data_IF_214432608214
#
_entry.id   IF_214432608214
#
_cell.length_a   1.000
_cell.length_b   1.000
_cell.length_c   1.000
_cell.angle_alpha   90.00
_cell.angle_beta   90.00
_cell.angle_gamma   90.00
#
_symmetry.space_group_name_H-M   'P 1'
#
loop_
_entity.id
_entity.type
_entity.pdbx_description
1 polymer ?
#
# COMPACT_ATOMS: atom_id res chain seq x y z
N UNK A 1 -4.01 -18.29 -6.51
CA UNK A 1 -2.56 -17.09 -6.85
C UNK A 1 -3.23 -15.91 -6.28
N UNK A 2 -5.04 -15.73 -6.44
CA UNK A 2 -5.25 -14.21 -6.02
C UNK A 2 -5.46 -13.60 -4.18
N UNK A 3 -5.73 -15.01 -4.02
CA UNK A 3 -5.85 -15.22 -2.25
C UNK A 3 -3.90 -14.69 -1.83
N UNK A 4 -3.27 -15.39 -2.88
CA UNK A 4 -1.09 -15.07 -2.02
C UNK A 4 -1.19 -13.18 -2.65
N UNK A 5 -1.73 -12.98 -3.82
CA UNK A 5 -1.96 -11.54 -3.90
C UNK A 5 -2.41 -10.71 -2.97
N UNK A 6 -3.47 -11.04 -2.31
CA UNK A 6 -4.18 -10.35 -1.13
C UNK A 6 -3.31 -10.15 -0.09
N UNK A 7 -2.85 -11.78 0.75
CA UNK A 7 -2.00 -11.89 1.53
C UNK A 7 -0.53 -11.02 1.54
N UNK A 8 -0.24 -10.75 0.51
CA UNK A 8 1.03 -10.22 -0.15
C UNK A 8 0.82 -8.78 0.11
N UNK A 9 -0.19 -7.88 -0.37
CA UNK A 9 -0.65 -6.71 -0.70
C UNK A 9 -1.10 -6.11 1.54
N UNK A 10 -1.97 -6.87 2.00
CA UNK A 10 -2.25 -7.24 3.50
C UNK A 10 -0.78 -7.22 4.52
N UNK A 11 0.42 -7.64 4.20
CA UNK A 11 1.50 -7.97 4.75
C UNK A 11 2.75 -6.64 4.12
N UNK A 12 2.21 -5.88 3.02
CA UNK A 12 3.23 -4.96 2.49
C UNK A 12 3.40 -3.48 3.24
N UNK A 13 4.23 -3.66 3.90
CA UNK A 13 4.90 -2.48 4.70
C UNK A 13 5.77 -1.66 4.38
N UNK A 14 5.88 -0.22 4.68
CA UNK A 14 6.99 0.29 4.65
C UNK A 14 8.26 0.60 5.32
N UNK A 15 9.52 -0.55 4.92
CA UNK A 15 10.35 -0.47 5.53
C UNK A 15 10.88 1.03 6.44
N UNK A 16 11.22 1.05 7.63
CA UNK A 16 11.84 2.21 8.17
C UNK A 16 13.08 3.05 7.40
N UNK A 17 13.88 2.86 6.54
CA UNK A 17 15.05 2.95 6.39
C UNK A 17 14.37 3.31 4.22
N UNK A 18 13.47 2.54 3.93
CA UNK A 18 13.21 2.92 2.29
C UNK A 18 12.59 4.17 2.19
N UNK A 19 12.69 5.01 0.93
CA UNK A 19 12.54 6.26 0.64
C UNK A 19 10.40 5.88 0.11
N UNK A 20 9.89 6.70 -0.09
CA UNK A 20 8.48 7.08 -0.56
C UNK A 20 8.16 6.17 -1.81
N UNK A 21 8.90 6.87 -2.67
CA UNK A 21 8.75 6.46 -3.69
C UNK A 21 9.28 4.95 -4.25
N UNK A 22 9.74 4.59 -3.84
CA UNK A 22 9.71 3.12 -3.58
C UNK A 22 8.98 2.02 -3.54
N UNK A 23 8.33 2.39 -2.07
CA UNK A 23 7.33 1.95 -1.17
C UNK A 23 5.95 1.77 -2.14
N UNK A 24 5.75 3.43 -2.53
CA UNK A 24 4.49 3.41 -3.48
C UNK A 24 4.86 2.45 -5.07
N UNK A 25 5.57 2.57 -5.71
CA UNK A 25 5.75 1.72 -7.09
C UNK A 25 5.55 0.18 -6.57
N UNK A 26 6.01 0.24 -5.14
CA UNK A 26 5.74 -1.68 -5.19
C UNK A 26 4.28 -2.12 -4.76
N UNK A 27 3.20 -0.61 -4.06
CA UNK A 27 1.43 -1.14 -4.09
C UNK A 27 1.48 -0.72 -5.79
N UNK A 28 1.58 -0.22 -6.33
CA UNK A 28 1.45 -0.33 -7.55
C UNK A 28 1.69 -1.11 -8.19
N UNK A 29 2.49 -1.91 -8.35
CA UNK A 29 2.72 -3.25 -8.93
C UNK A 29 1.60 -4.31 -8.12
N UNK A 30 1.80 -4.34 -7.25
CA UNK A 30 0.67 -5.27 -6.20
C UNK A 30 -0.83 -5.27 -6.56
N UNK A 31 -1.56 -3.67 -6.56
CA UNK A 31 -2.89 -3.13 -6.73
C UNK A 31 -3.19 -3.45 -8.32
N UNK A 32 -2.01 -3.48 -9.70
CA UNK A 32 -1.91 -3.85 -11.07
C UNK A 32 -2.25 -5.26 -11.00
N UNK A 33 -1.55 -6.20 -10.10
CA UNK A 33 -1.50 -7.61 -10.35
C UNK A 33 -3.34 -7.60 -9.92
N UNK A 34 -3.25 -7.64 -8.25
CA UNK A 34 -5.04 -7.48 -8.25
C UNK A 34 -5.74 -7.41 -9.14
N UNK A 35 -5.54 -6.63 -9.72
CA UNK A 35 -6.50 -5.51 -11.01
C UNK A 35 -6.52 -6.65 -11.97
N UNK A 36 -5.49 -7.34 -12.59
CA UNK A 36 -5.45 -8.16 -13.87
C UNK A 36 -5.82 -9.05 -13.60
N UNK A 37 -6.13 -9.85 -12.23
CA UNK A 37 -7.05 -10.59 -11.33
C UNK A 37 -8.50 -11.10 -11.09
N UNK A 38 -8.95 -9.19 -11.71
CA UNK A 38 -10.27 -9.15 -11.54
C UNK A 38 -11.02 -8.79 -10.41
N UNK A 39 -10.13 -8.26 -9.41
CA UNK A 39 -9.90 -7.76 -7.83
C UNK A 39 -10.24 -6.11 -7.71
N UNK A 40 -11.41 -5.67 -7.15
CA UNK A 40 -11.43 -4.56 -7.50
C UNK A 40 -11.35 -3.48 -6.50
N UNK A 41 -9.79 -3.24 -6.76
CA UNK A 41 -9.48 -2.34 -6.00
C UNK A 41 -9.12 -0.81 -6.01
N UNK A 42 -10.32 -0.45 -4.61
CA UNK A 42 -10.27 0.95 -5.12
C UNK A 42 -9.76 1.82 -4.68
N UNK A 43 -9.22 3.16 -4.65
CA UNK A 43 -8.50 4.35 -4.72
C UNK A 43 -8.67 4.41 -3.07
N UNK A 44 -9.59 4.67 -2.54
CA UNK A 44 -9.64 4.84 -0.84
C UNK A 44 -8.90 3.64 -0.08
N UNK A 45 -8.71 1.85 -0.65
CA UNK A 45 -8.38 0.84 0.02
C UNK A 45 -7.25 1.32 -0.14
N UNK A 46 -6.56 2.01 -1.37
CA UNK A 46 -5.10 1.83 -1.53
C UNK A 46 -4.29 3.35 -0.39
N UNK A 47 -5.07 4.59 -1.14
CA UNK A 47 -4.84 5.11 0.05
C UNK A 47 -4.47 4.89 1.68
N UNK A 48 -5.67 4.43 2.60
CA UNK A 48 -5.68 3.74 3.46
C UNK A 48 -4.56 2.49 4.03
N UNK A 49 -4.57 1.74 3.02
CA UNK A 49 -3.22 0.96 3.13
C UNK A 49 -2.15 1.62 3.42
N UNK A 50 -1.44 2.96 2.43
CA UNK A 50 -0.67 3.85 2.60
C UNK A 50 -0.21 4.08 4.17
N UNK A 51 -1.59 5.08 4.40
CA UNK A 51 -1.58 5.57 5.91
C UNK A 51 -1.14 4.77 6.87
N UNK A 52 -1.56 3.41 6.47
CA UNK A 52 -1.56 2.61 7.67
C UNK A 52 -0.37 1.89 8.16
N UNK A 53 0.61 1.88 6.95
CA UNK A 53 1.91 1.14 6.76
C UNK A 53 3.03 1.93 6.75
N UNK A 54 2.88 3.21 6.19
CA UNK A 54 3.80 4.61 6.42
C UNK A 54 4.61 4.24 8.35
N UNK A 55 6.09 4.14 8.54
CA UNK A 55 6.36 4.72 9.19
C UNK A 55 6.23 5.77 10.10
N UNK A 56 5.86 5.97 11.68
CA UNK A 56 5.94 6.95 12.42
C UNK A 56 6.25 8.08 12.37
N UNK A 57 7.70 8.67 11.65
CA UNK A 57 8.10 9.70 11.22
C UNK A 57 7.24 10.62 10.12
N UNK A 58 6.00 10.18 9.33
CA UNK A 58 5.34 10.64 8.77
C UNK A 58 3.83 10.53 9.18
N UNK A 59 3.82 10.82 10.59
CA UNK A 59 2.40 10.99 11.00
C UNK A 59 2.09 12.21 10.93
N UNK A 60 3.18 13.33 11.32
CA UNK A 60 2.35 14.52 10.64
C UNK A 60 1.36 14.92 9.27
N UNK A 61 2.16 14.00 8.59
CA UNK A 61 1.76 14.27 7.42
C UNK A 61 0.55 13.05 6.97
N UNK A 62 0.01 12.14 7.73
CA UNK A 62 -0.77 10.91 7.95
C UNK A 62 -1.99 12.05 8.61
N UNK A 63 -1.56 12.80 9.59
CA UNK A 63 -2.81 13.31 10.19
C UNK A 63 -3.43 14.50 9.16
N UNK A 64 -2.01 15.21 8.11
CA UNK A 64 -3.20 16.39 7.84
C UNK A 64 -4.00 15.73 6.74
N UNK A 65 -3.87 14.32 6.22
CA UNK A 65 -4.96 13.82 4.84
C UNK A 65 -5.69 13.18 5.52
N UNK A 66 -6.05 12.84 7.27
CA UNK A 66 -7.16 12.10 7.58
C UNK A 66 -7.89 13.06 7.92
#
# INVERSE_FOLDING_TARGET
KLQTLRRNFELLNMKKFKIVKDYYSKIKEKVNQLRVYGENMLDKKIVEKILISVPRKYDPIVTTIE
#
